data_IF_666325507375
#
_entry.id   IF_666325507375
#
_cell.length_a   1.000
_cell.length_b   1.000
_cell.length_c   1.000
_cell.angle_alpha   90.00
_cell.angle_beta   90.00
_cell.angle_gamma   90.00
#
_symmetry.space_group_name_H-M   'P 1'
#
loop_
_entity.id
_entity.type
_entity.pdbx_description
1 polymer ?
#
# COMPACT_ATOMS: atom_id res chain seq x y z
N UNK A 1 49.63 12.69 -3.44
CA UNK A 1 48.17 13.44 -2.58
C UNK A 1 46.87 12.90 -3.65
N UNK A 2 46.42 12.03 -3.50
CA UNK A 2 45.84 11.26 -4.28
C UNK A 2 44.36 11.90 -3.90
N UNK A 3 43.49 12.53 -4.93
CA UNK A 3 42.56 13.21 -4.46
C UNK A 3 41.00 11.95 -4.65
N UNK A 4 40.75 11.54 -3.35
CA UNK A 4 40.09 10.54 -3.21
C UNK A 4 38.67 11.19 -3.64
N UNK A 5 38.47 11.08 -4.71
CA UNK A 5 36.93 10.94 -5.63
C UNK A 5 35.80 10.97 -4.48
N UNK A 6 35.86 11.86 -3.79
CA UNK A 6 34.08 11.76 -2.86
C UNK A 6 32.72 11.36 -3.89
N UNK A 7 33.10 10.24 -4.33
CA UNK A 7 31.89 9.37 -5.09
C UNK A 7 30.49 10.00 -4.39
N UNK A 8 30.01 10.74 -5.75
CA UNK A 8 29.04 11.50 -5.09
C UNK A 8 27.53 10.47 -4.53
N UNK A 9 27.50 10.59 -3.39
CA UNK A 9 26.54 9.60 -2.58
C UNK A 9 25.14 9.18 -3.40
N UNK A 10 25.28 8.00 -4.17
CA UNK A 10 24.42 7.69 -5.40
C UNK A 10 23.24 7.95 -4.87
N UNK A 11 22.49 8.72 -5.39
CA UNK A 11 20.97 9.46 -5.46
C UNK A 11 20.08 8.43 -5.24
N UNK A 12 19.87 8.76 -3.92
CA UNK A 12 18.95 7.45 -3.19
C UNK A 12 17.86 7.71 -4.17
N UNK A 13 17.63 6.77 -4.82
CA UNK A 13 16.56 7.03 -5.61
C UNK A 13 15.51 6.19 -5.28
N UNK A 14 14.27 6.67 -5.89
CA UNK A 14 13.28 6.00 -5.35
C UNK A 14 13.04 4.09 -5.37
N UNK A 15 13.84 3.93 -4.77
CA UNK A 15 14.14 2.61 -4.36
C UNK A 15 14.12 2.38 -3.02
N UNK A 16 14.97 3.74 -2.28
CA UNK A 16 14.95 3.65 -0.88
C UNK A 16 13.47 4.29 -0.15
N UNK A 17 13.03 4.72 -1.02
CA UNK A 17 11.69 5.20 -0.83
C UNK A 17 10.60 3.62 -0.81
N UNK A 18 10.74 3.16 -1.61
CA UNK A 18 9.88 2.03 -1.63
C UNK A 18 10.36 1.35 -0.83
N UNK A 19 11.69 0.99 -0.44
CA UNK A 19 12.24 -0.23 0.63
C UNK A 19 11.83 0.51 2.07
N UNK A 20 11.62 1.75 2.39
CA UNK A 20 11.78 2.34 3.39
C UNK A 20 9.88 2.40 4.09
N UNK A 21 9.42 1.91 2.75
CA UNK A 21 7.58 1.60 3.13
C UNK A 21 7.06 0.80 3.80
N UNK A 22 5.82 1.11 4.45
CA UNK A 22 5.89 0.37 5.72
C UNK A 22 5.46 -1.20 5.19
N UNK A 23 6.32 -1.75 4.76
CA UNK A 23 6.00 -3.40 4.26
C UNK A 23 5.24 -4.40 5.49
N UNK A 24 6.03 -4.18 6.66
CA UNK A 24 5.14 -4.91 7.15
C UNK A 24 3.66 -4.57 7.97
N UNK A 25 2.82 -3.65 7.26
CA UNK A 25 1.39 -2.74 7.46
C UNK A 25 0.82 -3.88 6.15
N UNK A 26 1.35 -3.42 5.11
CA UNK A 26 0.66 -3.71 3.96
C UNK A 26 0.74 -5.63 4.03
N UNK A 27 1.67 -6.52 5.17
CA UNK A 27 1.92 -8.05 5.23
C UNK A 27 0.68 -7.73 6.15
N UNK A 28 0.44 -7.61 6.96
CA UNK A 28 -0.54 -7.74 8.23
C UNK A 28 -2.06 -7.23 7.23
N UNK A 29 -2.23 -6.29 6.88
CA UNK A 29 -3.37 -5.78 5.86
C UNK A 29 -3.81 -7.23 5.16
N UNK A 30 -2.54 -7.92 4.52
CA UNK A 30 -3.83 -8.75 3.16
C UNK A 30 -3.08 -10.03 4.09
N UNK A 31 -2.84 -10.57 5.51
CA UNK A 31 -3.67 -11.27 6.31
C UNK A 31 -4.57 -11.44 6.70
N UNK A 32 -4.93 -10.20 7.18
CA UNK A 32 -6.33 -9.92 7.87
C UNK A 32 -7.23 -9.87 6.73
N UNK A 33 -7.29 -9.50 5.45
CA UNK A 33 -8.05 -9.73 4.52
C UNK A 33 -8.53 -11.09 3.79
N UNK A 34 -6.96 -12.18 3.80
CA UNK A 34 -7.08 -13.25 3.32
C UNK A 34 -7.79 -14.18 4.54
N UNK A 35 -8.00 -13.75 5.91
CA UNK A 35 -8.73 -14.51 6.51
C UNK A 35 -10.21 -14.27 6.26
N UNK A 36 -10.41 -12.72 6.29
CA UNK A 36 -11.63 -12.25 5.75
C UNK A 36 -12.05 -13.15 4.57
N UNK A 37 -11.46 -13.43 3.31
CA UNK A 37 -11.57 -14.22 1.93
C UNK A 37 -12.08 -15.88 2.16
N UNK A 38 -11.16 -16.47 3.78
CA UNK A 38 -11.26 -17.51 3.99
C UNK A 38 -12.91 -17.81 4.78
N UNK A 39 -12.96 -16.60 5.23
CA UNK A 39 -13.99 -16.94 5.86
C UNK A 39 -15.60 -16.64 5.02
N UNK A 40 -15.48 -15.78 4.09
CA UNK A 40 -16.93 -15.59 3.20
C UNK A 40 -16.50 -16.67 1.91
N UNK A 41 -15.88 -17.19 1.64
CA UNK A 41 -15.42 -18.87 0.83
C UNK A 41 -16.25 -20.18 1.38
N UNK A 42 -16.35 -19.95 2.94
CA UNK A 42 -16.27 -21.00 4.13
C UNK A 42 -18.08 -20.47 3.86
N UNK A 43 -18.44 -19.63 4.23
CA UNK A 43 -19.66 -19.09 4.11
C UNK A 43 -21.06 -19.33 3.29
N UNK A 44 -20.55 -19.05 1.82
CA UNK A 44 -20.69 -19.29 0.49
C UNK A 44 -20.94 -20.92 0.06
N UNK A 45 -20.70 -21.69 1.29
CA UNK A 45 -20.80 -23.15 0.81
C UNK A 45 -20.25 -24.15 -0.70
N UNK A 46 -19.31 -23.21 -0.84
CA UNK A 46 -18.31 -23.45 -2.08
C UNK A 46 -19.20 -22.67 -3.24
N UNK A 47 -20.13 -22.01 -3.25
CA UNK A 47 -20.49 -21.14 -4.42
C UNK A 47 -20.20 -19.63 -4.42
N UNK A 48 -19.25 -19.39 -5.09
CA UNK A 48 -18.82 -17.61 -5.13
C UNK A 48 -19.53 -16.54 -5.39
N UNK A 49 -21.05 -16.84 -5.42
CA UNK A 49 -22.02 -16.30 -5.71
C UNK A 49 -22.90 -16.07 -4.27
N UNK A 50 -22.97 -14.18 -4.35
CA UNK A 50 -22.96 -13.20 -4.80
C UNK A 50 -22.21 -11.77 -3.83
N UNK A 51 -22.35 -12.83 -2.81
CA UNK A 51 -21.72 -11.60 -1.58
C UNK A 51 -19.68 -11.72 -1.35
N UNK A 52 -19.26 -13.03 -2.07
CA UNK A 52 -17.73 -12.65 -2.38
C UNK A 52 -17.08 -11.58 -3.18
N UNK A 53 -17.53 -11.78 -4.25
CA UNK A 53 -17.75 -10.94 -5.19
C UNK A 53 -17.14 -9.46 -5.26
N UNK A 54 -18.33 -9.42 -4.67
CA UNK A 54 -18.47 -7.68 -3.70
C UNK A 54 -17.79 -7.41 -2.94
N UNK A 55 -17.28 -7.86 -2.42
CA UNK A 55 -16.32 -7.68 -0.75
C UNK A 55 -14.76 -8.01 -1.35
N UNK A 56 -14.15 -8.93 -2.78
CA UNK A 56 -13.30 -9.15 -2.94
C UNK A 56 -12.56 -7.54 -4.08
N UNK A 57 -13.70 -7.64 -4.92
CA UNK A 57 -13.47 -5.87 -5.50
C UNK A 57 -13.66 -4.82 -4.25
N UNK A 58 -14.36 -4.82 -3.16
CA UNK A 58 -13.83 -3.44 -2.36
C UNK A 58 -12.55 -3.80 -1.28
N UNK A 59 -11.99 -4.78 -1.20
CA UNK A 59 -10.89 -4.97 -0.75
C UNK A 59 -9.69 -4.82 -1.97
N UNK A 60 -9.80 -5.22 -3.53
CA UNK A 60 -8.84 -5.11 -4.42
C UNK A 60 -8.70 -3.40 -4.14
N UNK A 61 -9.77 -2.64 -4.41
CA UNK A 61 -9.96 -1.03 -4.23
C UNK A 61 -9.24 -0.41 -2.93
N UNK A 62 -9.46 -0.84 -2.03
CA UNK A 62 -9.33 -0.54 -0.73
C UNK A 62 -6.79 -0.82 -1.02
N UNK A 63 -6.75 -1.88 -1.10
CA UNK A 63 -5.10 -2.27 -1.74
C UNK A 63 -4.75 -1.20 -2.81
N UNK A 64 -5.32 -0.90 -3.59
CA UNK A 64 -4.62 -0.13 -4.87
C UNK A 64 -4.77 1.47 -4.29
N UNK A 65 -5.91 2.05 -3.49
CA UNK A 65 -5.84 2.94 -3.04
C UNK A 65 -4.95 2.99 -1.82
N UNK A 66 -4.70 2.18 -0.73
CA UNK A 66 -3.39 2.14 -0.29
C UNK A 66 -2.25 2.78 -0.72
N UNK A 67 -1.99 1.80 -1.59
CA UNK A 67 -0.68 1.71 -2.24
C UNK A 67 -0.32 3.19 -2.78
N UNK A 68 -1.63 3.69 -3.39
CA UNK A 68 -1.06 4.63 -4.07
C UNK A 68 -0.89 6.22 -3.32
N UNK A 69 -1.97 5.87 -2.62
CA UNK A 69 -1.68 7.11 -0.93
C UNK A 69 -0.12 6.62 -0.13
N UNK A 70 0.15 5.90 -0.18
CA UNK A 70 1.80 5.67 0.51
C UNK A 70 2.70 5.66 -0.23
N UNK A 71 2.64 5.45 -1.37
CA UNK A 71 3.30 5.88 -3.06
C UNK A 71 3.48 7.42 -3.11
N UNK A 72 2.27 7.83 -3.08
CA UNK A 72 1.94 9.79 -3.00
C UNK A 72 3.11 10.12 -2.14
N UNK A 73 3.44 11.23 -2.34
CA UNK A 73 4.60 12.07 -1.41
C UNK A 73 3.63 12.73 -0.16
N UNK A 74 4.66 12.84 0.86
CA UNK A 74 4.07 13.36 2.05
C UNK A 74 3.21 14.64 2.24
N UNK A 75 4.45 15.41 1.10
CA UNK A 75 4.20 16.75 1.24
C UNK A 75 3.00 17.45 0.19
N UNK A 76 2.75 16.25 -0.56
CA UNK A 76 0.81 16.66 -1.30
C UNK A 76 -0.26 16.04 -0.67
N UNK A 77 0.35 15.47 0.89
CA UNK A 77 -0.75 15.38 1.76
C UNK A 77 -0.77 16.65 2.85
N UNK A 78 0.21 16.63 2.83
CA UNK A 78 0.39 18.29 3.35
C UNK A 78 -0.02 19.37 3.21
N UNK A 79 0.23 19.29 1.95
CA UNK A 79 -0.66 20.89 1.54
C UNK A 79 -2.24 20.73 0.62
N UNK A 80 -2.61 19.83 0.93
CA UNK A 80 -3.98 19.17 0.56
C UNK A 80 -4.92 19.04 1.78
N UNK A 81 -3.74 19.18 2.92
CA UNK A 81 -4.18 18.99 4.42
C UNK A 81 -5.40 20.26 4.58
N UNK A 82 -5.24 21.60 4.18
CA UNK A 82 -5.74 22.90 4.32
C UNK A 82 -7.03 23.08 3.18
N UNK A 83 -6.72 22.55 2.59
CA UNK A 83 -8.03 22.37 1.34
C UNK A 83 -9.31 21.35 1.50
N UNK A 84 -8.54 20.34 2.13
CA UNK A 84 -9.71 19.43 2.56
C UNK A 84 -10.11 19.41 4.22
N UNK A 85 -9.97 20.53 4.99
CA UNK A 85 -10.37 20.68 5.96
C UNK A 85 -11.04 22.39 6.41
N UNK A 86 -10.79 22.89 4.85
CA UNK A 86 -11.97 24.03 4.69
C UNK A 86 -13.27 23.25 4.01
#
# INVERSE_FOLDING_TARGET
MSLHDHSAPASLGLAQRIRSFGWGLLALLTMVAGTGFLVLYSAANGSFSPWADAQMIRFAIGVVLMVVIGLTHLKLWLRLAYPLYV
#
